data_IF_661300735068
#
_entry.id   IF_661300735068
#
_cell.length_a   1.000
_cell.length_b   1.000
_cell.length_c   1.000
_cell.angle_alpha   90.00
_cell.angle_beta   90.00
_cell.angle_gamma   90.00
#
_symmetry.space_group_name_H-M   'P 1'
#
loop_
_entity.id
_entity.type
_entity.pdbx_description
1 polymer ?
#
# COMPACT_ATOMS: atom_id res chain seq x y z
N UNK A 1 -47.06 -22.48 2.97
CA UNK A 1 -46.17 -22.08 3.43
C UNK A 1 -44.67 -22.37 2.76
N UNK A 2 -44.55 -21.09 1.83
CA UNK A 2 -43.42 -20.93 0.67
C UNK A 2 -42.65 -19.82 0.32
N UNK A 3 -43.11 -18.87 1.62
CA UNK A 3 -42.85 -17.19 1.52
C UNK A 3 -41.34 -16.93 2.11
N UNK A 4 -40.88 -17.75 2.44
CA UNK A 4 -39.47 -17.43 3.78
C UNK A 4 -38.35 -17.28 3.07
N UNK A 5 -38.02 -17.59 2.03
CA UNK A 5 -36.45 -18.08 1.34
C UNK A 5 -36.19 -16.96 0.66
N UNK A 6 -36.60 -16.20 0.29
CA UNK A 6 -36.35 -15.08 -0.35
C UNK A 6 -35.05 -13.94 0.45
N UNK A 7 -35.85 -13.47 1.21
CA UNK A 7 -35.12 -12.62 2.28
C UNK A 7 -33.31 -13.20 2.50
N UNK A 8 -33.30 -14.40 2.96
CA UNK A 8 -32.30 -15.48 3.26
C UNK A 8 -31.22 -15.34 1.93
N UNK A 9 -31.59 -15.32 0.55
CA UNK A 9 -31.00 -15.24 0.10
C UNK A 9 -30.28 -13.73 -0.74
N UNK A 10 -31.03 -12.85 -0.44
CA UNK A 10 -30.80 -11.35 0.00
C UNK A 10 -29.68 -10.96 0.69
N UNK A 11 -29.66 -11.52 2.23
CA UNK A 11 -28.96 -11.46 3.00
C UNK A 11 -27.07 -12.32 2.92
N UNK A 12 -27.43 -13.55 2.43
CA UNK A 12 -26.08 -14.15 1.60
C UNK A 12 -25.61 -13.28 0.35
N UNK A 13 -26.25 -12.56 -0.22
CA UNK A 13 -25.67 -12.02 -1.41
C UNK A 13 -24.63 -10.26 -0.74
N UNK A 14 -25.25 -10.17 0.14
CA UNK A 14 -24.87 -8.36 0.92
C UNK A 14 -23.44 -9.00 1.24
N UNK A 15 -23.17 -9.99 2.28
CA UNK A 15 -22.25 -10.43 3.07
C UNK A 15 -20.78 -11.00 2.14
N UNK A 16 -20.55 -11.47 1.24
CA UNK A 16 -19.86 -11.15 0.15
C UNK A 16 -19.20 -9.70 -0.81
N UNK A 17 -19.29 -8.86 -0.06
CA UNK A 17 -19.41 -7.68 -0.80
C UNK A 17 -18.33 -6.99 -0.36
N UNK A 18 -18.15 -7.60 1.15
CA UNK A 18 -17.15 -6.22 1.99
C UNK A 18 -15.75 -6.26 1.73
N UNK A 19 -15.33 -7.68 1.35
CA UNK A 19 -13.65 -7.59 1.07
C UNK A 19 -13.22 -6.82 -0.20
N UNK A 20 -14.49 -6.66 -0.96
CA UNK A 20 -13.73 -6.40 -2.74
C UNK A 20 -14.19 -4.71 -2.81
N UNK A 21 -14.57 -4.20 -1.38
CA UNK A 21 -14.76 -2.84 -0.97
C UNK A 21 -14.03 -1.73 -1.19
N UNK A 22 -12.68 -2.50 0.19
CA UNK A 22 -11.78 -1.61 0.13
C UNK A 22 -11.05 -0.94 -1.00
N UNK A 23 -10.52 0.27 -0.69
CA UNK A 23 -9.88 0.99 -1.81
C UNK A 23 -8.39 0.65 -1.88
N UNK A 24 -7.62 0.08 -0.93
CA UNK A 24 -6.40 0.01 -0.98
C UNK A 24 -6.26 -1.47 -1.46
N UNK A 25 -7.11 -2.57 -1.10
CA UNK A 25 -6.92 -3.92 -2.09
C UNK A 25 -6.91 -3.59 -3.67
N UNK A 26 -7.81 -2.67 -4.00
CA UNK A 26 -8.17 -2.39 -5.50
C UNK A 26 -7.41 -1.72 -5.98
N UNK A 27 -6.82 -0.61 -5.44
CA UNK A 27 -5.29 0.14 -6.05
C UNK A 27 -4.58 -0.77 -5.77
N UNK A 28 -3.44 -1.60 -4.92
CA UNK A 28 -2.75 -2.94 -5.17
C UNK A 28 -2.99 -3.85 -6.20
N UNK A 29 -4.34 -4.18 -6.10
CA UNK A 29 -4.43 -5.07 -7.55
C UNK A 29 -4.41 -4.52 -8.92
N UNK A 30 -4.16 -3.43 -8.87
CA UNK A 30 -4.15 -2.43 -10.07
C UNK A 30 -2.63 -2.13 -10.16
N UNK A 31 -1.75 -1.99 -9.50
CA UNK A 31 -0.56 -1.66 -9.69
C UNK A 31 1.08 -2.95 -9.29
N UNK A 32 0.25 -3.75 -8.46
CA UNK A 32 1.27 -4.39 -8.04
C UNK A 32 0.79 -5.74 -8.18
N UNK A 33 2.14 -6.74 -8.97
CA UNK A 33 2.45 -7.73 -8.41
C UNK A 33 2.02 -8.57 -8.27
N UNK A 34 2.41 -8.23 -6.09
CA UNK A 34 1.91 -9.10 -5.37
C UNK A 34 0.77 -8.25 -4.54
N UNK A 35 0.10 -8.58 -4.27
CA UNK A 35 -0.94 -7.79 -3.14
C UNK A 35 -0.89 -8.57 -1.50
N UNK A 36 -0.82 -7.63 -0.50
CA UNK A 36 -0.66 -7.88 0.63
C UNK A 36 -1.66 -8.56 1.22
N UNK A 37 -3.07 -8.36 0.96
CA UNK A 37 -4.43 -8.43 1.45
C UNK A 37 -4.59 -9.61 0.98
N UNK A 38 -4.25 -10.33 0.29
CA UNK A 38 -5.08 -11.54 -0.49
C UNK A 38 -4.99 -12.76 0.32
N UNK A 39 -3.64 -12.90 0.69
CA UNK A 39 -3.10 -14.32 1.45
C UNK A 39 -2.52 -13.83 3.05
N UNK A 40 -2.04 -14.76 3.56
CA UNK A 40 -1.28 -14.15 5.09
C UNK A 40 0.32 -13.39 4.45
N UNK A 41 0.40 -12.42 5.57
CA UNK A 41 1.56 -11.37 4.85
C UNK A 41 3.00 -11.94 4.66
N UNK A 42 3.30 -13.32 5.64
CA UNK A 42 4.20 -13.92 5.29
C UNK A 42 4.25 -14.69 4.12
N UNK A 43 3.34 -15.01 3.22
CA UNK A 43 3.08 -15.61 2.18
C UNK A 43 3.49 -14.62 0.56
N UNK A 44 2.69 -13.09 0.95
CA UNK A 44 3.26 -11.97 0.44
C UNK A 44 4.45 -11.31 0.30
N UNK A 45 5.39 -11.41 1.73
CA UNK A 45 6.90 -11.25 1.48
C UNK A 45 7.63 -12.09 0.89
N UNK A 46 7.27 -13.41 1.11
CA UNK A 46 7.82 -14.93 0.32
C UNK A 46 7.67 -14.48 -1.33
N UNK A 47 6.46 -14.21 -1.43
CA UNK A 47 6.25 -14.12 -3.42
C UNK A 47 6.88 -12.48 -3.40
N UNK A 48 7.11 -11.77 -2.98
CA UNK A 48 7.74 -10.71 -3.28
C UNK A 48 9.02 -10.76 -3.54
N UNK A 49 9.76 -11.33 -2.27
CA UNK A 49 11.13 -12.25 -2.61
C UNK A 49 11.59 -13.17 -3.58
N UNK A 50 10.78 -13.83 -3.72
CA UNK A 50 11.12 -15.01 -4.93
C UNK A 50 10.39 -14.81 -6.27
N UNK A 51 9.58 -13.56 -6.57
CA UNK A 51 9.21 -13.60 -7.99
C UNK A 51 10.14 -13.75 -8.80
N UNK A 52 10.20 -14.22 -9.95
CA UNK A 52 11.30 -14.76 -11.38
C UNK A 52 11.60 -13.45 -11.95
N UNK A 53 10.55 -12.73 -12.06
CA UNK A 53 10.94 -11.62 -12.58
C UNK A 53 11.92 -10.93 -12.31
N UNK A 54 12.28 -11.36 -10.94
CA UNK A 54 12.88 -10.14 -10.54
C UNK A 54 14.71 -10.13 -10.33
N UNK A 55 15.44 -9.10 -10.83
CA UNK A 55 16.78 -9.28 -11.59
C UNK A 55 17.17 -8.09 -10.05
N UNK A 56 18.51 -7.97 -10.16
CA UNK A 56 19.61 -7.11 -9.31
C UNK A 56 19.00 -7.19 -7.68
N UNK A 57 18.55 -7.76 -7.43
CA UNK A 57 18.11 -8.04 -6.12
C UNK A 57 18.85 -7.67 -4.62
N UNK A 58 18.39 -6.61 -3.60
CA UNK A 58 19.39 -6.53 -2.48
C UNK A 58 18.45 -6.82 -1.28
N UNK A 59 19.22 -7.58 -0.42
CA UNK A 59 18.32 -7.42 0.62
C UNK A 59 19.10 -7.25 2.07
N UNK A 60 18.54 -6.20 2.86
CA UNK A 60 19.11 -6.43 3.80
C UNK A 60 18.25 -6.76 5.43
N UNK A 61 18.95 -7.45 5.79
CA UNK A 61 17.94 -8.25 7.00
C UNK A 61 17.73 -7.73 8.01
N UNK A 62 16.66 -7.71 9.06
CA UNK A 62 16.57 -6.66 10.25
C UNK A 62 17.82 -7.54 11.38
N UNK A 63 18.60 -6.26 12.02
CA UNK A 63 19.11 -6.36 13.48
C UNK A 63 18.51 -5.50 14.21
N UNK A 64 19.27 -5.28 15.47
CA UNK A 64 18.75 -4.69 16.54
C UNK A 64 19.02 -3.16 16.00
N UNK A 65 19.92 -2.60 15.64
CA UNK A 65 19.89 -1.28 14.92
C UNK A 65 19.72 -1.33 13.23
N UNK A 66 19.11 -2.08 12.43
CA UNK A 66 18.61 -2.12 11.24
C UNK A 66 17.49 -2.17 11.06
N UNK A 67 17.02 -1.47 10.27
CA UNK A 67 15.33 -2.13 9.73
C UNK A 67 15.52 -2.69 8.58
N UNK A 68 14.79 -3.99 8.10
CA UNK A 68 14.82 -4.68 7.07
C UNK A 68 14.68 -3.54 5.77
N UNK A 69 15.32 -4.03 4.58
CA UNK A 69 15.07 -3.66 3.33
C UNK A 69 15.28 -4.70 2.47
N UNK A 70 14.59 -4.93 1.12
CA UNK A 70 14.84 -5.16 0.06
C UNK A 70 14.37 -4.34 -0.76
N UNK A 71 14.95 -4.43 -2.22
CA UNK A 71 15.34 -3.85 -3.36
C UNK A 71 15.40 -4.61 -4.64
N UNK A 72 14.61 -4.38 -5.76
CA UNK A 72 15.29 -5.08 -6.73
C UNK A 72 14.61 -4.21 -8.18
N UNK A 73 14.57 -5.00 -9.26
CA UNK A 73 14.51 -4.21 -10.35
C UNK A 73 13.68 -5.38 -11.07
N UNK A 74 12.55 -5.20 -11.89
CA UNK A 74 11.23 -6.20 -12.59
C UNK A 74 11.95 -6.25 -14.07
N UNK A 75 12.31 -6.84 -14.68
CA UNK A 75 12.72 -7.55 -15.63
C UNK A 75 11.84 -7.54 -16.79
N UNK A 76 10.42 -7.92 -16.44
CA UNK A 76 9.37 -7.33 -17.82
C UNK A 76 8.37 -6.98 -17.04
N UNK A 77 7.98 -6.66 -15.71
CA UNK A 77 6.51 -6.27 -15.17
C UNK A 77 6.49 -4.88 -15.72
N UNK A 78 5.41 -4.26 -16.18
CA UNK A 78 4.88 -3.04 -16.29
C UNK A 78 3.88 -2.64 -16.11
N UNK A 79 3.40 -2.37 -15.22
CA UNK A 79 2.00 -2.00 -14.77
C UNK A 79 1.33 -0.13 -15.51
N UNK A 80 1.96 0.27 -15.72
CA UNK A 80 2.46 1.48 -16.52
C UNK A 80 1.88 1.75 -17.63
N UNK A 81 0.91 2.62 -18.23
CA UNK A 81 0.46 2.94 -20.02
C UNK A 81 1.72 3.57 -20.47
N UNK A 82 2.75 4.11 -19.84
CA UNK A 82 3.78 4.51 -20.56
C UNK A 82 5.16 3.26 -20.61
N UNK A 83 6.15 3.09 -21.18
CA UNK A 83 7.32 2.29 -21.20
C UNK A 83 8.40 3.12 -20.41
N UNK A 84 8.44 2.79 -19.52
CA UNK A 84 9.58 3.20 -17.97
C UNK A 84 10.92 2.45 -18.63
N UNK A 85 11.74 3.47 -18.59
CA UNK A 85 13.64 2.49 -19.32
C UNK A 85 13.55 1.96 -17.78
N UNK A 86 13.21 2.03 -16.28
CA UNK A 86 12.95 0.83 -15.79
C UNK A 86 12.09 0.57 -14.52
N UNK A 87 11.49 -0.83 -14.29
CA UNK A 87 10.59 -0.55 -13.25
C UNK A 87 11.49 -1.24 -11.99
N UNK A 88 11.60 -0.67 -10.77
CA UNK A 88 11.87 -1.20 -9.59
C UNK A 88 10.85 -1.30 -8.42
N UNK A 89 11.44 -2.28 -7.16
CA UNK A 89 9.92 -2.67 -6.43
C UNK A 89 10.80 -2.37 -5.22
N UNK A 90 10.67 -2.29 -4.03
CA UNK A 90 10.55 -2.26 -2.64
C UNK A 90 10.29 -2.72 -1.69
N UNK A 91 10.37 -3.36 -0.50
CA UNK A 91 10.07 -3.25 1.02
C UNK A 91 10.74 -3.13 2.00
N UNK A 92 10.63 -2.12 2.33
CA UNK A 92 10.93 -1.46 3.58
C UNK A 92 10.82 -0.95 4.86
N UNK A 93 10.74 -1.19 5.45
CA UNK A 93 10.45 -1.15 7.47
C UNK A 93 10.78 -0.16 7.52
N UNK A 94 10.36 0.34 8.14
CA UNK A 94 10.24 2.33 8.64
C UNK A 94 9.19 2.31 10.13
N UNK A 95 10.26 3.28 11.07
CA UNK A 95 9.15 3.54 11.84
C UNK A 95 8.39 4.88 11.97
N UNK A 96 7.12 4.42 12.53
CA UNK A 96 6.30 5.80 12.13
C UNK A 96 5.29 6.08 13.33
N UNK A 97 5.08 7.02 13.67
CA UNK A 97 4.58 7.79 15.18
C UNK A 97 3.38 7.19 14.78
N UNK A 98 2.65 6.31 15.27
CA UNK A 98 1.41 5.87 15.06
C UNK A 98 0.75 6.74 16.62
N UNK A 99 1.36 7.12 17.56
CA UNK A 99 0.67 7.96 18.54
C UNK A 99 1.19 8.87 19.11
N UNK A 100 0.71 9.75 19.74
CA UNK A 100 1.76 11.01 20.40
C UNK A 100 2.38 10.23 21.72
N UNK A 101 1.48 9.34 22.16
CA UNK A 101 1.80 8.96 23.84
C UNK A 101 2.93 7.67 23.70
N UNK A 102 3.41 7.44 22.45
CA UNK A 102 4.28 6.15 22.25
C UNK A 102 5.57 6.34 21.70
N UNK A 103 6.55 6.92 22.09
CA UNK A 103 7.85 7.36 21.66
C UNK A 103 8.26 6.10 21.28
N UNK A 104 8.22 4.82 21.21
CA UNK A 104 8.93 3.81 20.54
C UNK A 104 8.82 3.64 19.10
N UNK A 105 7.33 4.01 18.30
CA UNK A 105 6.81 4.08 17.17
C UNK A 105 6.51 2.51 16.88
N UNK A 106 5.36 2.58 15.99
CA UNK A 106 5.26 1.11 15.50
C UNK A 106 6.40 1.13 14.12
N UNK A 107 6.70 -0.36 13.82
CA UNK A 107 7.08 -0.63 12.56
C UNK A 107 5.81 -1.23 11.64
N UNK A 108 6.19 -0.13 10.42
CA UNK A 108 5.31 -0.44 8.96
C UNK A 108 6.29 -0.85 7.81
N UNK A 109 5.57 -1.60 7.11
CA UNK A 109 6.45 -2.04 5.81
C UNK A 109 5.74 -1.02 4.49
N UNK A 110 7.01 -0.25 4.19
CA UNK A 110 6.48 0.14 2.71
C UNK A 110 6.61 -0.71 1.96
N UNK A 111 5.95 -1.18 0.83
CA UNK A 111 5.52 -1.62 -0.30
C UNK A 111 5.80 -0.78 -1.57
N UNK A 112 6.35 -0.36 -2.34
CA UNK A 112 7.61 0.77 -3.32
C UNK A 112 6.98 0.36 -3.98
N UNK A 113 6.68 0.78 -5.63
CA UNK A 113 7.07 0.30 -6.85
C UNK A 113 7.38 2.01 -7.75
N UNK A 114 8.61 1.72 -8.14
CA UNK A 114 8.92 3.31 -9.02
C UNK A 114 9.00 2.70 -10.12
N UNK A 115 8.86 3.69 -11.07
CA UNK A 115 9.29 3.82 -12.10
C UNK A 115 10.01 5.37 -13.29
N UNK A 116 10.86 4.56 -13.64
CA UNK A 116 12.03 5.87 -13.89
C UNK A 116 11.56 5.91 -15.77
N UNK A 117 11.40 7.47 -15.95
CA UNK A 117 11.39 7.98 -17.55
C UNK A 117 13.04 8.08 -17.88
N UNK A 118 12.73 8.42 -19.11
CA UNK A 118 14.32 8.36 -19.68
C UNK A 118 14.42 10.17 -18.82
N UNK A 119 15.59 10.71 -19.27
CA UNK A 119 16.29 11.66 -18.98
C UNK A 119 16.18 13.04 -20.07
N UNK A 120 15.02 12.49 -20.86
CA UNK A 120 14.30 13.72 -21.42
C UNK A 120 12.92 14.60 -21.28
N UNK A 121 13.21 15.94 -21.33
CA UNK A 121 11.69 16.77 -21.39
C UNK A 121 10.68 16.03 -21.79
N UNK A 122 10.64 15.45 -22.50
CA UNK A 122 9.22 14.25 -23.17
C UNK A 122 9.27 12.91 -22.44
N UNK A 123 10.38 12.38 -21.45
CA UNK A 123 10.13 11.25 -20.59
C UNK A 123 9.30 11.88 -19.17
N UNK A 124 9.80 13.22 -18.59
CA UNK A 124 9.27 13.93 -17.59
C UNK A 124 7.65 14.13 -18.50
N UNK A 125 7.08 14.41 -19.23
CA UNK A 125 6.06 15.06 -19.69
C UNK A 125 5.36 13.05 -19.84
N UNK A 126 5.54 12.54 -20.16
CA UNK A 126 4.95 11.23 -20.15
C UNK A 126 4.72 10.57 -18.75
N UNK A 127 5.32 11.42 -18.16
CA UNK A 127 5.86 10.21 -16.55
C UNK A 127 4.68 11.15 -15.36
N UNK A 128 4.16 12.74 -15.92
CA UNK A 128 3.68 13.37 -15.70
C UNK A 128 2.51 13.09 -15.55
N UNK A 129 1.51 13.01 -16.87
CA UNK A 129 0.66 12.80 -17.75
C UNK A 129 0.07 11.18 -17.34
N UNK A 130 1.17 10.30 -17.11
CA UNK A 130 1.10 9.04 -16.13
C UNK A 130 0.46 9.31 -14.77
N UNK A 131 1.19 10.07 -13.54
CA UNK A 131 1.18 10.59 -12.86
C UNK A 131 -0.39 11.04 -12.60
N UNK A 132 -0.74 11.97 -13.58
CA UNK A 132 -2.19 12.61 -13.58
C UNK A 132 -3.12 11.74 -14.19
N UNK A 133 -2.62 10.18 -14.58
CA UNK A 133 -3.55 9.36 -15.18
C UNK A 133 -4.09 8.41 -13.45
N UNK A 134 -3.25 8.01 -13.09
CA UNK A 134 -3.30 6.93 -12.06
C UNK A 134 -3.89 7.89 -10.80
N UNK A 135 -3.86 9.40 -10.65
CA UNK A 135 -4.34 10.08 -9.55
C UNK A 135 -5.72 10.49 -9.62
N UNK A 136 -6.16 10.40 -11.13
CA UNK A 136 -7.68 10.54 -11.53
C UNK A 136 -8.34 9.34 -11.42
N UNK A 137 -7.49 8.32 -11.22
CA UNK A 137 -8.35 6.60 -11.35
C UNK A 137 -8.10 6.90 -9.50
N UNK A 138 -7.50 7.43 -8.83
CA UNK A 138 -7.31 7.13 -7.63
C UNK A 138 -8.47 7.63 -6.75
N UNK A 139 -8.72 8.98 -7.20
CA UNK A 139 -9.23 9.65 -6.54
C UNK A 139 -10.92 9.45 -6.81
N UNK A 140 -11.31 8.54 -7.46
CA UNK A 140 -12.49 7.54 -7.68
C UNK A 140 -12.51 6.90 -6.57
N UNK A 141 -11.46 5.93 -6.19
CA UNK A 141 -11.41 4.84 -5.23
C UNK A 141 -11.22 5.53 -3.79
N UNK A 142 -10.89 6.71 -3.16
CA UNK A 142 -10.14 6.90 -2.19
C UNK A 142 -11.37 8.42 -1.81
N UNK A 143 -11.89 8.41 -0.42
CA UNK A 143 -12.84 9.20 -0.04
C UNK A 143 -11.92 10.18 0.08
N UNK A 144 -10.84 10.28 0.45
CA UNK A 144 -10.02 12.14 0.61
C UNK A 144 -8.83 11.58 0.04
N UNK A 145 -8.14 12.94 -0.21
CA UNK A 145 -6.06 12.76 -0.17
C UNK A 145 -6.06 14.32 -0.04
N UNK A 146 -4.50 14.36 0.74
CA UNK A 146 -3.75 15.81 0.35
C UNK A 146 -2.81 15.43 -0.51
N UNK A 147 -2.67 16.81 -1.10
CA UNK A 147 -1.59 16.91 -1.83
C UNK A 147 -0.50 17.81 -1.26
N UNK A 148 0.73 17.64 -1.48
CA UNK A 148 1.68 18.30 -1.25
C UNK A 148 2.79 18.46 -2.05
N UNK A 149 3.43 19.90 -2.12
CA UNK A 149 4.33 19.96 -3.16
C UNK A 149 5.95 19.53 -2.72
N UNK A 150 6.37 18.74 -3.32
CA UNK A 150 7.76 18.36 -2.80
C UNK A 150 8.99 19.60 -3.61
N UNK A 151 9.19 20.08 -2.86
CA UNK A 151 10.61 21.34 -3.23
C UNK A 151 11.68 21.15 -1.93
N UNK A 152 12.89 20.56 -2.40
CA UNK A 152 13.87 20.44 -1.47
C UNK A 152 15.10 20.50 -2.62
N UNK A 153 15.51 21.96 -2.84
CA UNK A 153 16.69 22.19 -3.20
C UNK A 153 16.68 21.95 -4.72
N UNK A 154 17.23 21.13 -5.41
CA UNK A 154 16.82 20.79 -6.41
C UNK A 154 15.87 19.50 -6.59
N UNK A 155 15.46 19.07 -6.27
CA UNK A 155 14.29 18.10 -6.23
C UNK A 155 12.85 19.01 -6.21
N UNK A 156 12.25 18.86 -7.47
CA UNK A 156 10.49 19.56 -7.30
C UNK A 156 9.58 18.23 -7.44
N UNK A 157 8.36 18.19 -7.16
CA UNK A 157 7.67 17.28 -7.56
C UNK A 157 6.06 17.27 -6.88
N UNK A 158 5.16 16.84 -6.69
CA UNK A 158 4.24 16.53 -6.28
C UNK A 158 3.79 15.29 -5.93
N UNK A 159 3.40 15.05 -3.91
CA UNK A 159 2.84 13.87 -3.68
C UNK A 159 1.37 14.39 -3.46
N UNK A 160 0.87 13.18 -3.70
CA UNK A 160 -0.42 12.67 -3.39
C UNK A 160 -0.50 11.92 -1.92
N UNK A 161 -1.11 12.00 -1.24
CA UNK A 161 -1.20 10.76 -0.26
C UNK A 161 -3.27 10.48 0.03
N UNK A 162 -3.48 9.42 0.18
CA UNK A 162 -4.59 9.04 -0.14
C UNK A 162 -5.05 8.59 1.24
N UNK A 163 -6.34 8.90 1.61
CA UNK A 163 -6.73 8.16 3.17
C UNK A 163 -7.68 7.28 2.39
N UNK A 164 -8.31 6.50 3.85
CA UNK A 164 -9.71 5.88 4.20
C UNK A 164 -9.85 6.41 5.86
N UNK A 165 -11.43 6.59 5.80
CA UNK A 165 -11.95 7.29 7.18
C UNK A 165 -11.46 6.39 8.36
N UNK A 166 -10.76 5.11 8.57
CA UNK A 166 -10.42 4.62 9.93
C UNK A 166 -8.51 4.49 9.57
N UNK A 167 -7.69 4.91 9.11
CA UNK A 167 -6.53 5.18 8.59
C UNK A 167 -5.59 6.52 9.83
N UNK A 168 -5.11 5.97 10.48
CA UNK A 168 -4.20 7.23 10.78
C UNK A 168 -3.31 7.94 10.05
N UNK A 169 -2.79 7.60 8.91
CA UNK A 169 -1.64 7.76 7.73
C UNK A 169 -2.38 7.37 6.71
N UNK A 170 -1.55 8.11 5.50
CA UNK A 170 -2.39 7.45 4.42
C UNK A 170 -1.75 6.30 3.98
N UNK A 171 -2.79 5.10 3.37
CA UNK A 171 -2.29 3.57 3.57
C UNK A 171 -1.57 3.82 2.05
N UNK A 172 -1.78 4.71 0.87
CA UNK A 172 -1.06 5.21 -0.63
C UNK A 172 -0.55 6.61 -0.37
N UNK A 173 0.67 6.22 -1.15
CA UNK A 173 1.14 7.70 -1.46
C UNK A 173 1.45 7.58 -3.34
N UNK A 174 1.29 8.66 -4.20
CA UNK A 174 1.50 8.28 -5.56
C UNK A 174 2.64 9.81 -5.41
N UNK A 175 3.46 9.73 -6.14
CA UNK A 175 4.60 10.90 -6.13
C UNK A 175 5.13 10.76 -7.59
N UNK A 176 5.27 11.95 -8.29
CA UNK A 176 5.95 12.70 -9.14
C UNK A 176 7.60 13.51 -8.56
N UNK A 177 8.25 12.84 -8.72
CA UNK A 177 9.89 13.51 -8.92
C UNK A 177 10.69 13.59 -9.74
N UNK A 178 11.02 15.16 -9.94
CA UNK A 178 12.28 15.77 -10.66
C UNK A 178 13.86 15.96 -9.91
N UNK A 179 14.86 16.25 -10.39
CA UNK A 179 16.07 16.91 -9.93
C UNK A 179 16.48 15.88 -8.78
N UNK A 180 16.30 14.72 -8.14
CA UNK A 180 16.88 13.69 -7.35
C UNK A 180 17.48 13.04 -8.19
N UNK A 181 17.60 12.94 -9.66
CA UNK A 181 18.32 12.00 -10.23
C UNK A 181 18.30 12.63 -11.84
N UNK A 182 19.07 12.71 -12.41
CA UNK A 182 19.08 12.89 -14.00
C UNK A 182 17.61 12.15 -14.70
N UNK A 183 16.91 11.66 -13.72
CA UNK A 183 15.82 10.60 -14.57
C UNK A 183 14.55 10.72 -13.86
N UNK A 184 13.80 11.44 -14.02
CA UNK A 184 12.04 11.51 -13.60
C UNK A 184 11.81 10.01 -13.29
N UNK A 185 10.65 10.65 -11.49
CA UNK A 185 10.24 9.03 -11.29
C UNK A 185 8.80 9.56 -10.59
N UNK A 186 8.79 8.38 -10.69
CA UNK A 186 7.22 8.08 -10.10
C UNK A 186 6.90 6.89 -9.33
N UNK A 187 6.68 7.22 -8.30
CA UNK A 187 6.37 6.62 -7.23
C UNK A 187 5.46 6.48 -6.48
N UNK A 188 5.25 4.99 -6.54
CA UNK A 188 4.01 4.87 -5.77
C UNK A 188 3.97 3.73 -4.61
N UNK A 189 3.26 4.07 -3.54
CA UNK A 189 3.77 3.34 -1.63
C UNK A 189 2.55 2.58 -1.32
N UNK A 190 2.85 1.78 -0.98
CA UNK A 190 1.43 1.24 -0.03
C UNK A 190 2.47 1.00 1.28
N UNK A 191 1.79 1.50 2.07
CA UNK A 191 1.62 1.46 3.39
C UNK A 191 1.19 0.09 4.38
N UNK A 192 1.94 -0.76 4.72
CA UNK A 192 1.14 -2.17 5.50
C UNK A 192 1.69 -1.93 6.83
N UNK A 193 0.86 -3.03 8.05
CA UNK A 193 1.03 -3.13 9.18
C UNK A 193 0.67 -4.59 9.45
N UNK A 194 2.03 -5.22 9.91
CA UNK A 194 1.53 -6.57 9.95
C UNK A 194 0.59 -7.17 11.60
N UNK A 195 -0.12 -7.94 11.41
CA UNK A 195 -0.75 -8.19 12.84
C UNK A 195 -0.89 -9.91 12.46
N UNK A 196 -0.69 -9.95 13.59
CA UNK A 196 -1.45 -11.87 13.72
C UNK A 196 -0.70 -12.66 12.25
N UNK A 197 0.09 -12.46 11.34
CA UNK A 197 0.54 -12.89 9.88
C UNK A 197 -0.16 -12.72 9.23
N UNK A 198 -1.43 -11.47 8.99
CA UNK A 198 -2.06 -10.91 8.38
C UNK A 198 -1.91 -9.32 7.69
N UNK A 199 -1.71 -8.82 6.60
CA UNK A 199 -1.32 -7.33 6.28
C UNK A 199 -2.72 -6.42 6.12
N UNK A 200 -2.19 -5.95 7.55
CA UNK A 200 -3.41 -4.87 7.83
C UNK A 200 -3.15 -3.18 7.29
N UNK A 201 -4.02 -2.51 7.50
CA UNK A 201 -3.97 -1.31 7.35
C UNK A 201 -3.28 -0.66 8.71
N UNK A 202 -2.68 0.95 8.34
CA UNK A 202 -2.19 1.13 10.05
C UNK A 202 -3.29 2.18 10.47
N UNK A 203 -3.79 1.55 11.20
CA UNK A 203 -5.09 2.00 11.71
C UNK A 203 -5.26 2.29 13.53
N UNK A 204 -6.01 3.17 13.97
CA UNK A 204 -5.70 3.56 15.72
C UNK A 204 -6.23 2.43 16.27
N UNK A 205 -5.39 1.57 16.92
CA UNK A 205 -6.48 0.52 18.09
C UNK A 205 -7.45 1.46 19.09
N UNK A 206 -7.50 2.74 19.05
CA UNK A 206 -8.71 3.10 19.57
C UNK A 206 -9.92 3.24 18.66
N UNK A 207 -9.63 2.84 17.97
CA UNK A 207 -10.70 3.45 16.29
C UNK A 207 -11.36 1.91 16.04
N UNK A 208 -10.87 0.88 16.21
CA UNK A 208 -12.04 -0.25 16.57
C UNK A 208 -12.41 -0.17 17.59
N UNK A 209 -13.54 0.45 17.29
CA UNK A 209 -15.09 0.13 17.87
C UNK A 209 -15.09 -1.49 18.05
N UNK A 210 -15.44 -1.57 19.28
CA UNK A 210 -15.44 -3.11 19.10
C UNK A 210 -16.92 -3.88 18.85
N UNK A 211 -16.74 -3.67 17.23
CA UNK A 211 -18.14 -4.65 17.11
C UNK A 211 -17.28 -6.15 16.26
N UNK A 212 -17.24 -7.45 17.48
CA UNK A 212 -16.96 -8.65 17.05
C UNK A 212 -15.81 -8.56 18.10
N UNK A 213 -15.95 -8.69 19.74
CA UNK A 213 -15.41 -9.56 20.46
C UNK A 213 -16.85 -10.05 20.93
N UNK A 214 -18.07 -10.25 20.44
CA UNK A 214 -19.27 -10.73 21.18
C UNK A 214 -19.69 -12.32 20.11
N UNK A 215 -19.73 -13.11 21.16
CA UNK A 215 -19.50 -14.71 20.59
C UNK A 215 -18.45 -15.43 20.38
N UNK A 216 -17.09 -15.40 21.16
CA UNK A 216 -16.63 -16.80 21.84
C UNK A 216 -17.17 -16.58 23.34
N UNK A 217 -17.96 -17.28 23.92
CA UNK A 217 -17.80 -17.34 25.16
C UNK A 217 -16.68 -18.02 26.23
N UNK A 218 -16.13 -16.65 26.53
CA UNK A 218 -15.10 -17.31 27.97
C UNK A 218 -15.56 -16.73 29.30
N UNK A 219 -16.87 -17.79 29.99
CA UNK A 219 -17.18 -17.83 31.20
C UNK A 219 -15.76 -17.54 32.19
N UNK A 220 -15.30 -16.63 32.58
CA UNK A 220 -14.84 -16.87 34.41
C UNK A 220 -15.65 -17.35 35.18
N UNK A 221 -14.80 -18.52 35.79
CA UNK A 221 -14.57 -19.31 37.01
C UNK A 221 -15.07 -18.35 38.22
N UNK A 222 -15.80 -18.37 39.13
CA UNK A 222 -15.57 -17.58 40.44
C UNK A 222 -14.88 -18.47 41.01
N UNK A 223 -13.96 -17.53 41.64
CA UNK A 223 -13.86 -17.78 43.07
C UNK A 223 -13.05 -16.47 43.75
#
# INVERSE_FOLDING_TARGET
MKKLYLPLIFCLLVLGAGAQQDPVYRFTKSWYRSNPFISSYGAFVEHVLQDPDLINQRKQLRTDSTLFVFNATFASYNPFSFKPSRVDVALVEQNAQLYEDRPEGDTIMLYVLMAFADSTPRGADRLKKEYDRITRKSDRMFSDYKQEAIDQGKVTGVSRNYFVDYAQMAPVTIEFVTGLAPTPILRITVRIRSRGNEAVLPMSLYDTKPQEIVDSGFKWFND
#
